data_IF_447433683135
#
_entry.id   IF_447433683135
#
_cell.length_a   1.000
_cell.length_b   1.000
_cell.length_c   1.000
_cell.angle_alpha   90.00
_cell.angle_beta   90.00
_cell.angle_gamma   90.00
#
_symmetry.space_group_name_H-M   'P 1'
#
loop_
_entity.id
_entity.type
_entity.pdbx_description
1 polymer ?
#
# COMPACT_ATOMS: atom_id res chain seq x y z
N UNK A 1 -22.25 69.79 -13.45
CA UNK A 1 -20.91 69.16 -13.80
C UNK A 1 -20.31 68.86 -12.55
N UNK A 2 -19.96 68.28 -11.87
CA UNK A 2 -19.38 66.64 -12.75
C UNK A 2 -19.59 65.79 -12.01
N UNK A 3 -19.94 64.75 -12.82
CA UNK A 3 -19.73 63.15 -12.28
C UNK A 3 -18.28 62.86 -11.38
N UNK A 4 -18.19 61.88 -10.68
CA UNK A 4 -17.79 60.21 -11.17
C UNK A 4 -17.42 59.93 -9.72
N UNK A 5 -18.34 58.76 -9.39
CA UNK A 5 -17.87 57.55 -8.51
C UNK A 5 -17.32 57.04 -9.15
N UNK A 6 -15.84 56.55 -8.91
CA UNK A 6 -15.65 55.26 -8.91
C UNK A 6 -14.73 54.34 -7.74
N UNK A 7 -15.52 53.62 -7.27
CA UNK A 7 -15.15 52.81 -6.57
C UNK A 7 -14.31 51.42 -7.69
N UNK A 8 -13.58 51.15 -6.93
CA UNK A 8 -13.11 49.32 -7.29
C UNK A 8 -11.81 48.82 -6.47
N UNK A 9 -12.00 47.80 -5.98
CA UNK A 9 -11.57 46.63 -5.79
C UNK A 9 -9.74 46.82 -4.73
N UNK A 10 -9.88 46.49 -3.89
CA UNK A 10 -9.28 45.42 -3.35
C UNK A 10 -8.55 44.67 -3.78
N UNK A 11 -7.30 44.63 -3.90
CA UNK A 11 -6.23 43.65 -4.41
C UNK A 11 -6.31 42.28 -3.27
N UNK A 12 -7.16 41.65 -4.16
CA UNK A 12 -6.77 40.21 -3.87
C UNK A 12 -5.92 39.34 -4.26
N UNK A 13 -4.37 39.33 -2.97
CA UNK A 13 -3.66 38.34 -3.28
C UNK A 13 -3.76 36.96 -3.39
N UNK A 14 -4.32 36.50 -4.95
CA UNK A 14 -3.93 35.10 -4.75
C UNK A 14 -2.96 34.37 -4.98
N UNK A 15 -2.79 33.92 -3.55
CA UNK A 15 -1.92 32.88 -3.58
C UNK A 15 -2.24 31.76 -3.94
N UNK A 16 -2.07 31.50 -5.54
CA UNK A 16 -1.50 30.45 -5.78
C UNK A 16 -1.20 29.09 -4.98
N UNK A 17 -2.34 28.67 -4.93
CA UNK A 17 -2.34 27.52 -3.61
C UNK A 17 -1.48 26.10 -4.86
N UNK A 18 -0.69 26.10 -4.41
CA UNK A 18 0.25 24.71 -5.32
C UNK A 18 -0.86 23.67 -5.82
N UNK A 19 -1.44 23.60 -6.74
CA UNK A 19 -2.08 22.00 -7.04
C UNK A 19 -1.02 21.13 -7.26
N UNK A 20 -0.25 20.12 -5.77
CA UNK A 20 0.26 19.31 -5.58
C UNK A 20 -0.48 18.48 -6.60
N UNK A 21 0.29 17.42 -7.24
CA UNK A 21 -0.34 16.43 -8.33
C UNK A 21 0.36 15.26 -7.16
N UNK A 22 -1.25 15.02 -6.41
CA UNK A 22 -1.27 14.34 -5.63
C UNK A 22 -1.06 12.92 -6.40
N UNK A 23 -0.13 12.23 -6.29
CA UNK A 23 0.25 11.02 -7.48
C UNK A 23 -0.92 9.85 -6.83
N UNK A 24 -2.13 10.05 -6.62
CA UNK A 24 -2.56 8.31 -6.62
C UNK A 24 -3.13 7.52 -7.96
N UNK A 25 -2.54 6.40 -7.28
CA UNK A 25 -2.43 5.07 -7.71
C UNK A 25 -3.34 4.25 -7.41
N UNK A 26 -4.02 3.21 -8.35
CA UNK A 26 -5.03 1.90 -7.67
C UNK A 26 -4.94 1.28 -9.03
N UNK A 27 -3.98 0.01 -8.27
CA UNK A 27 -4.20 -1.21 -9.26
C UNK A 27 -4.79 -2.26 -8.69
N UNK A 28 -5.71 -2.30 -8.99
CA UNK A 28 -6.49 -4.23 -9.14
C UNK A 28 -5.99 -5.00 -10.03
N UNK A 29 -5.33 -6.53 -9.83
CA UNK A 29 -5.37 -7.68 -11.16
C UNK A 29 -6.41 -8.54 -10.29
N UNK A 30 -7.06 -9.30 -11.19
CA UNK A 30 -7.59 -10.66 -11.05
C UNK A 30 -7.16 -11.68 -11.89
N UNK A 31 -6.77 -12.88 -11.26
CA UNK A 31 -6.63 -14.02 -12.55
C UNK A 31 -7.00 -15.23 -11.83
N UNK A 32 -7.73 -16.26 -12.45
CA UNK A 32 -8.32 -17.77 -12.41
C UNK A 32 -6.82 -18.55 -12.45
N UNK A 33 -6.06 -19.40 -10.99
CA UNK A 33 -5.31 -19.94 -11.25
C UNK A 33 -6.19 -21.75 -11.21
N UNK A 34 -5.21 -22.50 -12.22
CA UNK A 34 -5.98 -24.14 -12.34
C UNK A 34 -4.61 -24.94 -11.73
N UNK A 35 -4.57 -24.12 -10.44
CA UNK A 35 -3.88 -25.38 -9.76
C UNK A 35 -4.19 -26.63 -9.35
N UNK A 36 -3.81 -27.59 -9.28
CA UNK A 36 -4.42 -29.16 -9.20
C UNK A 36 -4.54 -29.33 -7.69
N UNK A 37 -5.87 -29.29 -7.44
CA UNK A 37 -6.18 -29.52 -5.99
C UNK A 37 -7.17 -28.67 -5.19
N UNK A 38 -7.14 -27.12 -5.70
CA UNK A 38 -8.03 -25.94 -5.57
C UNK A 38 -9.11 -26.07 -6.79
N UNK A 39 -9.93 -26.14 -6.91
CA UNK A 39 -10.93 -25.86 -8.34
C UNK A 39 -11.12 -23.85 -8.27
N UNK A 40 -10.70 -23.72 -9.20
CA UNK A 40 -10.83 -22.41 -9.84
C UNK A 40 -10.71 -21.29 -8.36
N UNK A 41 -9.57 -21.48 -7.80
CA UNK A 41 -9.17 -20.52 -7.43
C UNK A 41 -9.12 -18.74 -7.91
N UNK A 42 -9.82 -18.06 -6.99
CA UNK A 42 -9.48 -16.51 -7.89
C UNK A 42 -8.34 -15.76 -7.17
N UNK A 43 -7.06 -15.70 -7.87
CA UNK A 43 -6.19 -14.56 -6.97
C UNK A 43 -6.70 -13.45 -7.44
N UNK A 44 -6.46 -12.35 -6.50
CA UNK A 44 -7.40 -11.14 -6.45
C UNK A 44 -5.60 -9.91 -5.48
N UNK A 45 -5.13 -9.25 -6.36
CA UNK A 45 -4.62 -8.34 -5.86
C UNK A 45 -5.04 -6.83 -6.14
N UNK A 46 -4.77 -5.91 -4.82
CA UNK A 46 -5.58 -4.81 -5.40
C UNK A 46 -4.27 -4.05 -4.05
N UNK A 47 -3.64 -2.57 -5.26
CA UNK A 47 -2.84 -1.82 -4.50
C UNK A 47 -3.62 -0.47 -4.72
N UNK A 48 -3.42 0.00 -4.00
CA UNK A 48 -3.55 1.59 -3.49
C UNK A 48 -2.22 2.44 -3.04
N UNK A 49 -2.11 3.68 -3.81
CA UNK A 49 -0.52 4.04 -3.43
C UNK A 49 -1.12 5.38 -3.74
N UNK A 50 -0.95 6.78 -2.52
CA UNK A 50 -1.41 7.66 -2.41
C UNK A 50 0.03 8.60 -1.95
N UNK A 51 -0.21 9.73 -1.96
CA UNK A 51 1.12 10.58 -1.38
C UNK A 51 1.10 10.39 0.60
N UNK A 52 0.55 9.55 1.49
CA UNK A 52 0.53 9.21 2.35
C UNK A 52 0.48 8.00 2.87
N UNK A 53 -0.28 7.03 1.83
CA UNK A 53 -0.17 5.88 1.99
C UNK A 53 -0.03 4.34 1.07
N UNK A 54 0.36 3.83 1.98
CA UNK A 54 0.56 2.58 1.14
C UNK A 54 -0.34 1.31 1.53
N UNK A 55 -1.15 0.95 0.62
CA UNK A 55 -1.30 -0.47 0.97
C UNK A 55 -1.87 -1.62 -0.03
N UNK A 56 -1.91 -2.47 0.21
CA UNK A 56 -1.67 -3.86 -0.54
C UNK A 56 -2.96 -5.19 0.52
N UNK A 57 -3.64 -5.62 -0.64
CA UNK A 57 -4.50 -6.74 -0.37
C UNK A 57 -4.49 -8.07 -1.27
N UNK A 58 -3.89 -9.02 -0.63
CA UNK A 58 -3.55 -9.85 -1.66
C UNK A 58 -4.68 -11.44 -1.14
N UNK A 59 -5.15 -11.79 -2.25
CA UNK A 59 -6.20 -13.28 -2.06
C UNK A 59 -5.46 -14.07 -2.89
N UNK A 60 -5.04 -15.31 -2.44
CA UNK A 60 -4.37 -16.37 -3.20
C UNK A 60 -4.48 -17.94 -2.67
N UNK A 61 -4.15 -19.14 -3.12
CA UNK A 61 -4.30 -20.48 -3.06
C UNK A 61 -3.86 -20.37 -1.49
N UNK A 62 -3.77 -21.24 -0.63
CA UNK A 62 -3.73 -21.51 0.76
C UNK A 62 -2.57 -22.26 0.68
N UNK A 63 -1.86 -23.01 -0.46
CA UNK A 63 -0.91 -23.77 -0.58
C UNK A 63 0.69 -22.39 -0.77
N UNK A 64 0.42 -21.35 -1.62
CA UNK A 64 1.02 -20.30 -1.27
C UNK A 64 1.77 -19.60 -0.13
N UNK A 65 0.91 -19.76 1.04
CA UNK A 65 0.69 -19.40 2.63
C UNK A 65 2.09 -19.38 2.87
N UNK A 66 3.03 -20.23 2.99
CA UNK A 66 4.42 -20.81 3.73
C UNK A 66 5.43 -20.25 2.67
N UNK A 67 5.13 -19.97 1.90
CA UNK A 67 5.91 -19.33 0.58
C UNK A 67 5.88 -18.20 0.90
N UNK A 68 5.12 -17.56 0.88
CA UNK A 68 4.48 -16.21 1.42
C UNK A 68 5.21 -15.76 2.65
N UNK A 69 4.96 -16.29 3.76
CA UNK A 69 5.37 -16.26 4.83
C UNK A 69 7.21 -15.97 4.92
N UNK A 70 7.81 -16.87 4.86
CA UNK A 70 9.18 -17.33 4.11
C UNK A 70 10.01 -15.85 3.65
N UNK A 71 9.44 -15.25 2.41
CA UNK A 71 9.79 -13.81 1.42
C UNK A 71 9.11 -13.34 2.50
N UNK A 72 8.26 -12.59 3.13
CA UNK A 72 8.35 -11.93 4.25
C UNK A 72 9.28 -11.64 5.49
N UNK A 73 9.67 -13.08 6.09
CA UNK A 73 10.30 -13.01 7.22
C UNK A 73 12.14 -12.60 6.23
N UNK A 74 12.34 -12.75 5.54
CA UNK A 74 13.44 -12.44 4.15
C UNK A 74 13.65 -11.12 4.15
N UNK A 75 13.06 -10.75 3.95
CA UNK A 75 12.80 -9.18 3.27
C UNK A 75 12.11 -8.00 3.84
N UNK A 76 11.43 -8.81 5.56
CA UNK A 76 11.10 -7.16 6.73
C UNK A 76 12.03 -7.51 7.50
N UNK A 77 12.70 -6.32 7.76
CA UNK A 77 13.67 -6.04 9.33
C UNK A 77 12.44 -6.64 10.75
N UNK A 78 11.03 -6.16 10.80
CA UNK A 78 10.70 -6.54 11.52
C UNK A 78 10.62 -7.85 12.35
N UNK A 79 10.43 -7.99 13.47
CA UNK A 79 10.43 -9.30 13.74
C UNK A 79 8.68 -9.54 13.51
N UNK A 80 8.63 -11.13 13.17
CA UNK A 80 7.29 -11.79 12.81
C UNK A 80 6.82 -11.71 14.63
N UNK A 81 5.24 -11.75 14.59
CA UNK A 81 4.52 -12.19 15.71
C UNK A 81 3.37 -13.33 15.35
N UNK A 82 3.17 -13.89 15.94
CA UNK A 82 2.04 -14.93 15.80
C UNK A 82 1.08 -14.47 16.66
N UNK A 83 -0.45 -14.35 16.38
CA UNK A 83 -1.48 -13.96 16.81
C UNK A 83 -2.88 -14.95 16.52
N UNK A 84 -3.21 -16.34 16.57
CA UNK A 84 -3.88 -17.00 16.69
C UNK A 84 -3.39 -17.75 15.53
N UNK A 85 -4.16 -17.53 14.48
CA UNK A 85 -3.88 -17.49 12.88
C UNK A 85 -3.06 -17.25 12.03
N UNK A 86 -2.70 -15.38 12.45
CA UNK A 86 -1.99 -14.56 11.62
C UNK A 86 -0.72 -14.71 12.07
N UNK A 87 0.18 -14.36 10.86
CA UNK A 87 1.55 -14.03 11.10
C UNK A 87 1.65 -12.22 11.30
N UNK A 88 2.44 -11.80 11.80
CA UNK A 88 1.97 -9.79 11.80
C UNK A 88 4.03 -9.91 11.81
N UNK A 89 4.05 -8.52 11.29
CA UNK A 89 4.96 -7.68 11.24
C UNK A 89 4.77 -6.53 11.42
N UNK A 90 5.28 -5.85 12.33
CA UNK A 90 5.15 -4.36 12.75
C UNK A 90 6.19 -3.25 13.13
N UNK A 91 6.48 -2.44 11.78
CA UNK A 91 7.41 -1.68 12.31
C UNK A 91 7.04 -0.24 12.83
N UNK A 92 7.75 0.20 13.86
CA UNK A 92 6.94 1.52 14.58
C UNK A 92 8.72 2.29 14.58
N UNK A 93 8.31 3.47 14.17
CA UNK A 93 8.79 4.62 13.54
C UNK A 93 8.24 5.76 15.13
N UNK A 94 9.34 6.13 16.24
CA UNK A 94 8.99 7.43 17.33
C UNK A 94 7.47 6.91 17.69
N UNK A 95 7.12 5.68 18.05
CA UNK A 95 6.13 5.56 18.26
C UNK A 95 5.11 4.96 17.45
N UNK A 96 5.01 5.60 16.41
CA UNK A 96 3.67 5.10 15.53
C UNK A 96 4.42 4.07 14.20
N UNK A 97 3.19 3.83 13.45
CA UNK A 97 3.10 2.55 13.11
C UNK A 97 3.39 3.17 11.32
N UNK A 98 4.93 2.64 11.05
CA UNK A 98 5.33 2.85 10.06
C UNK A 98 4.61 1.71 8.75
N UNK A 99 5.02 0.53 9.15
CA UNK A 99 4.05 -0.15 8.38
C UNK A 99 3.77 -1.43 9.27
N UNK A 100 2.52 -2.44 8.52
CA UNK A 100 1.44 -3.30 9.40
C UNK A 100 1.52 -4.25 7.89
N UNK A 101 2.37 -5.53 8.65
CA UNK A 101 2.15 -6.40 7.35
C UNK A 101 1.30 -7.98 8.32
N UNK A 102 0.23 -8.36 7.53
CA UNK A 102 -0.71 -9.16 8.48
C UNK A 102 -1.05 -10.00 6.99
N UNK A 103 -0.24 -11.72 7.43
CA UNK A 103 -0.51 -12.80 6.48
C UNK A 103 -1.64 -13.55 7.25
N UNK A 104 -2.24 -14.15 6.46
CA UNK A 104 -2.96 -15.39 7.18
C UNK A 104 -3.41 -16.14 5.77
N UNK A 105 -4.10 -17.53 6.18
CA UNK A 105 -4.14 -18.56 5.24
C UNK A 105 -4.67 -17.93 3.96
N UNK A 106 -3.90 -18.25 2.95
CA UNK A 106 -4.86 -17.46 1.57
C UNK A 106 -5.00 -16.08 1.41
N UNK A 107 -4.14 -15.14 2.53
CA UNK A 107 -4.64 -13.80 2.18
C UNK A 107 -3.15 -12.62 2.70
N UNK A 108 -3.05 -11.88 2.26
CA UNK A 108 -2.27 -10.69 3.03
C UNK A 108 -2.62 -9.28 2.86
N UNK A 109 -2.38 -8.42 4.44
CA UNK A 109 -2.67 -7.12 4.27
C UNK A 109 -1.53 -6.52 4.12
N UNK A 110 -1.60 -5.47 3.91
CA UNK A 110 -0.07 -4.67 3.89
C UNK A 110 -0.80 -3.05 4.00
N UNK A 111 -0.30 -1.63 5.16
CA UNK A 111 -0.60 -1.00 4.90
C UNK A 111 0.65 -0.37 5.78
N UNK A 112 1.22 0.60 4.99
CA UNK A 112 2.37 1.40 5.48
C UNK A 112 1.66 2.83 5.20
N UNK A 113 2.14 3.36 6.40
CA UNK A 113 1.95 5.42 6.52
C UNK A 113 3.44 5.73 6.25
N UNK A 114 3.30 6.44 4.97
CA UNK A 114 4.48 6.88 4.60
C UNK A 114 5.20 8.32 5.08
N UNK A 115 4.38 9.11 6.11
CA UNK A 115 5.01 9.39 6.87
C UNK A 115 5.61 9.02 7.93
N UNK A 116 5.72 7.93 8.06
CA UNK A 116 5.97 7.45 9.45
C UNK A 116 7.96 5.71 9.01
N UNK A 117 7.94 6.33 8.02
CA UNK A 117 9.16 5.28 6.95
C UNK A 117 9.86 6.06 6.31
N UNK A 118 11.05 5.57 5.87
CA UNK A 118 11.98 6.25 4.94
C UNK A 118 11.21 6.64 3.18
N UNK A 119 11.35 7.01 2.78
CA UNK A 119 11.58 6.81 1.27
C UNK A 119 11.85 5.61 0.33
N UNK A 120 13.19 5.56 0.91
CA UNK A 120 14.35 4.32 0.45
C UNK A 120 12.81 2.65 1.04
N UNK A 121 12.58 2.95 2.05
CA UNK A 121 11.80 1.84 2.65
C UNK A 121 10.43 1.93 1.73
N UNK A 122 10.10 3.03 1.27
CA UNK A 122 8.57 3.04 0.57
C UNK A 122 9.12 1.78 -0.63
N UNK A 123 10.63 2.31 -1.41
CA UNK A 123 10.84 2.26 -2.84
C UNK A 123 11.10 0.51 -2.68
N UNK A 124 11.85 -0.07 -1.23
CA UNK A 124 11.81 -1.64 -1.12
C UNK A 124 10.55 -1.94 -1.25
N UNK A 125 9.54 -1.25 -0.51
CA UNK A 125 8.25 -2.23 -0.57
C UNK A 125 7.29 -2.18 -1.72
N UNK A 126 7.68 -0.86 -2.45
CA UNK A 126 6.89 -1.55 -4.06
C UNK A 126 7.84 -2.65 -4.95
N UNK A 127 9.12 -2.76 -4.77
CA UNK A 127 10.06 -3.48 -5.60
C UNK A 127 9.48 -4.98 -4.78
N UNK A 128 9.37 -4.96 -3.73
CA UNK A 128 9.16 -6.22 -3.00
C UNK A 128 7.81 -6.94 -3.35
N UNK A 129 6.98 -5.92 -3.72
CA UNK A 129 5.60 -6.48 -3.99
C UNK A 129 4.81 -6.70 -5.27
N UNK A 130 6.40 -5.90 -6.28
CA UNK A 130 6.18 -6.20 -7.56
C UNK A 130 6.57 -7.74 -8.09
N UNK A 131 7.47 -8.38 -6.81
CA UNK A 131 7.89 -9.74 -7.06
C UNK A 131 6.75 -11.05 -6.79
N UNK A 132 5.97 -9.65 -5.22
CA UNK A 132 5.41 -11.17 -4.97
C UNK A 132 3.94 -11.25 -5.84
N UNK A 133 3.65 -10.22 -6.87
CA UNK A 133 2.93 -10.61 -7.69
C UNK A 133 3.26 -11.59 -8.48
N UNK A 134 4.86 -12.31 -8.92
CA UNK A 134 4.80 -12.60 -9.42
C UNK A 134 4.90 -14.18 -8.67
N UNK A 135 5.41 -14.32 -7.27
CA UNK A 135 5.09 -15.37 -6.78
C UNK A 135 3.97 -16.10 -6.31
N UNK A 136 2.71 -15.23 -6.49
CA UNK A 136 1.53 -15.53 -6.35
C UNK A 136 0.60 -15.78 -7.52
N UNK A 137 1.52 -15.69 -8.94
CA UNK A 137 1.01 -16.01 -10.01
C UNK A 137 1.69 -17.70 -10.59
N UNK A 138 2.81 -17.67 -9.65
CA UNK A 138 3.14 -18.99 -10.55
C UNK A 138 2.72 -20.12 -9.39
#
# INVERSE_FOLDING_TARGET
>A
MKTIICALCLVLAVSVGNAQKSSNSKVSISYSSDEPGDKNYKVNISISNNDDLYTLNASFPNSKTEKLKRFLNDHLDAKMTKKGNTYQWDYLNEGEIGYNVKLKKGKLNVFMDKEYVSIDLVEDFIDMFSDLKEIVKE
#
